data_IF_757520120716
#
_entry.id   IF_757520120716
#
_cell.length_a   1.000
_cell.length_b   1.000
_cell.length_c   1.000
_cell.angle_alpha   90.00
_cell.angle_beta   90.00
_cell.angle_gamma   90.00
#
_symmetry.space_group_name_H-M   'P 1'
#
loop_
_entity.id
_entity.type
_entity.pdbx_description
1 polymer ?
#
# COMPACT_ATOMS: atom_id res chain seq x y z
N UNK A 1 0.16 16.08 -6.99
CA UNK A 1 0.11 15.14 -5.62
C UNK A 1 -0.29 15.91 -4.37
N UNK A 2 -1.74 15.66 -3.72
CA UNK A 2 -2.06 15.82 -2.33
C UNK A 2 -1.24 15.22 -1.03
N UNK A 3 -0.68 16.46 -0.23
CA UNK A 3 0.00 15.19 1.20
C UNK A 3 -1.13 15.66 1.84
N UNK A 4 -1.07 14.34 2.26
CA UNK A 4 -2.29 14.41 3.95
C UNK A 4 -1.00 13.50 5.12
N UNK A 5 -1.13 14.75 6.39
CA UNK A 5 -0.18 14.31 7.15
C UNK A 5 -1.11 14.30 8.71
N UNK A 6 -0.85 13.16 9.74
CA UNK A 6 -1.40 13.31 10.84
C UNK A 6 -0.14 14.18 11.55
N UNK A 7 -0.79 14.66 12.93
CA UNK A 7 0.22 15.24 13.92
C UNK A 7 -0.14 14.90 15.14
N UNK A 8 -0.15 14.33 16.00
CA UNK A 8 -0.57 13.45 17.03
C UNK A 8 -0.39 14.63 18.20
N UNK A 9 -1.37 15.33 18.87
CA UNK A 9 -1.34 16.44 19.60
C UNK A 9 -1.68 15.98 21.13
N UNK A 10 -2.48 15.17 21.68
CA UNK A 10 -2.26 14.22 22.59
C UNK A 10 -2.91 13.11 22.46
N UNK A 11 -3.25 12.56 23.93
CA UNK A 11 -2.97 10.86 23.92
C UNK A 11 -4.48 10.74 23.19
N UNK A 12 -5.37 11.52 23.03
CA UNK A 12 -7.03 11.22 22.56
C UNK A 12 -6.73 12.14 20.89
N UNK A 13 -6.24 12.60 20.45
CA UNK A 13 -6.39 13.53 19.45
C UNK A 13 -5.44 13.82 18.47
N UNK A 14 -5.33 13.78 16.99
CA UNK A 14 -4.53 14.39 16.35
C UNK A 14 -5.08 15.45 15.50
N UNK A 15 -4.22 15.68 14.86
CA UNK A 15 -4.27 17.24 13.44
C UNK A 15 -4.31 16.36 12.81
N UNK A 16 -5.22 16.07 11.51
CA UNK A 16 -5.46 16.00 9.75
C UNK A 16 -4.80 17.07 9.03
N UNK A 17 -3.32 17.21 8.51
CA UNK A 17 -3.41 18.17 7.31
C UNK A 17 -3.33 18.31 5.88
N UNK A 18 -4.07 18.38 5.28
CA UNK A 18 -4.19 17.78 3.64
C UNK A 18 -3.78 19.29 3.29
N UNK A 19 -2.21 18.86 2.18
CA UNK A 19 -1.16 19.99 1.76
C UNK A 19 -1.50 20.09 0.42
N UNK A 20 -1.79 21.19 -0.22
CA UNK A 20 -2.29 20.93 -1.78
C UNK A 20 -1.54 21.90 -2.67
N UNK A 21 -1.11 21.25 -3.64
CA UNK A 21 -0.31 22.52 -4.39
C UNK A 21 -0.84 23.51 -5.10
N UNK A 22 -0.41 24.55 -4.88
CA UNK A 22 -0.76 26.35 -5.25
C UNK A 22 -1.64 26.82 -4.07
N UNK A 23 -2.00 26.40 -3.23
CA UNK A 23 -3.58 26.82 -2.29
C UNK A 23 -2.33 27.03 -0.92
N UNK A 24 -2.48 27.94 0.00
CA UNK A 24 -1.87 28.79 1.12
C UNK A 24 -3.75 28.26 2.06
N UNK A 25 -4.60 27.65 1.72
CA UNK A 25 -5.60 27.43 2.52
C UNK A 25 -5.27 26.17 2.89
N UNK A 26 -4.46 25.89 3.81
CA UNK A 26 -4.37 24.82 4.52
C UNK A 26 -5.23 24.56 5.98
N UNK A 27 -6.53 23.87 5.57
CA UNK A 27 -7.22 23.64 6.30
C UNK A 27 -7.10 22.00 7.75
N UNK A 28 -6.43 22.44 8.69
CA UNK A 28 -6.34 21.19 9.61
C UNK A 28 -7.73 21.24 10.29
N UNK A 29 -8.07 19.51 10.50
CA UNK A 29 -8.71 18.67 10.74
C UNK A 29 -8.41 17.84 12.34
N UNK A 30 -9.04 18.50 13.44
CA UNK A 30 -8.75 17.52 14.70
C UNK A 30 -9.89 16.06 15.06
N UNK A 31 -9.49 15.28 14.90
CA UNK A 31 -9.71 13.70 14.91
C UNK A 31 -9.47 13.35 16.47
N UNK A 32 -10.28 11.84 16.42
CA UNK A 32 -9.68 11.54 18.10
C UNK A 32 -8.77 10.40 17.17
N UNK A 33 -8.09 9.96 18.50
CA UNK A 33 -6.69 8.91 17.80
C UNK A 33 -7.37 7.90 17.49
N UNK A 34 -8.09 7.31 17.92
CA UNK A 34 -9.25 6.17 17.31
C UNK A 34 -9.19 5.82 15.64
N UNK A 35 -9.52 7.15 15.06
CA UNK A 35 -9.77 7.45 14.13
C UNK A 35 -8.73 7.50 12.81
N UNK A 36 -7.25 7.42 13.66
CA UNK A 36 -6.03 7.44 12.83
C UNK A 36 -5.57 6.25 11.67
N UNK A 37 -6.44 4.80 12.45
CA UNK A 37 -6.41 3.66 12.20
C UNK A 37 -7.31 3.71 10.65
N UNK A 38 -8.44 4.16 10.67
CA UNK A 38 -8.90 4.98 9.62
C UNK A 38 -8.83 5.44 8.34
N UNK A 39 -8.12 6.97 8.79
CA UNK A 39 -7.54 7.85 8.32
C UNK A 39 -7.04 7.75 7.06
N UNK A 40 -6.81 7.86 5.90
CA UNK A 40 -5.88 7.92 5.20
C UNK A 40 -4.98 9.05 5.38
N UNK A 41 -3.96 8.24 6.04
CA UNK A 41 -2.50 9.12 6.32
C UNK A 41 -1.39 8.64 5.53
N UNK A 42 -0.37 9.99 5.03
CA UNK A 42 0.71 9.45 4.08
C UNK A 42 1.98 9.53 5.16
N UNK A 43 1.90 10.19 6.60
CA UNK A 43 2.67 10.19 7.59
C UNK A 43 2.41 10.52 9.08
N UNK A 44 2.82 9.52 9.86
CA UNK A 44 2.65 10.37 11.24
C UNK A 44 3.11 10.78 11.92
N UNK A 45 3.27 12.20 12.31
CA UNK A 45 3.98 12.90 13.36
C UNK A 45 3.31 12.40 14.73
N UNK A 46 4.54 12.28 16.03
CA UNK A 46 4.22 12.34 17.26
C UNK A 46 4.95 12.87 18.07
N UNK A 47 4.76 13.52 19.28
CA UNK A 47 5.68 14.49 20.25
C UNK A 47 6.48 13.45 20.66
N UNK A 48 8.15 13.32 21.01
CA UNK A 48 8.37 12.46 21.69
C UNK A 48 8.41 12.51 22.94
N UNK A 49 7.49 13.55 23.87
CA UNK A 49 6.82 13.47 25.10
C UNK A 49 6.05 12.21 25.20
N UNK A 50 5.52 12.04 24.18
CA UNK A 50 4.19 10.93 24.49
C UNK A 50 4.93 9.19 24.04
N UNK A 51 6.34 9.25 23.90
CA UNK A 51 6.69 8.09 23.60
C UNK A 51 6.36 6.60 24.58
N UNK A 52 6.44 7.26 25.73
CA UNK A 52 6.20 6.15 26.99
C UNK A 52 4.50 6.02 27.49
N UNK A 53 3.63 6.70 26.29
CA UNK A 53 1.86 6.13 26.76
C UNK A 53 2.09 5.09 26.01
N UNK A 54 1.34 4.16 26.52
CA UNK A 54 1.19 2.94 26.34
C UNK A 54 -0.32 2.63 25.04
N UNK A 55 -1.26 3.80 25.71
CA UNK A 55 -2.23 3.71 24.61
C UNK A 55 -1.78 4.32 23.38
N UNK A 56 -0.85 5.13 22.57
CA UNK A 56 -0.61 5.47 21.82
C UNK A 56 0.57 4.61 21.11
N UNK A 57 1.27 3.85 21.57
CA UNK A 57 2.47 2.48 21.35
C UNK A 57 1.13 2.10 20.29
N UNK A 58 0.09 1.39 21.45
CA UNK A 58 -1.06 0.43 20.95
C UNK A 58 -1.20 0.80 19.38
N UNK A 59 -1.97 2.17 19.50
CA UNK A 59 -2.43 2.93 17.71
C UNK A 59 -0.96 3.19 17.42
N UNK A 60 0.15 3.50 17.06
CA UNK A 60 0.77 3.59 16.65
C UNK A 60 1.39 1.99 15.90
N UNK A 61 1.40 1.16 16.87
CA UNK A 61 1.95 -0.30 15.93
C UNK A 61 0.49 -0.54 14.92
N UNK A 62 -0.70 -0.60 15.26
CA UNK A 62 -1.31 -0.66 13.99
C UNK A 62 -1.60 0.24 12.83
N UNK A 63 -0.83 1.22 12.79
CA UNK A 63 -0.75 2.71 12.19
C UNK A 63 0.69 2.22 11.01
N UNK A 64 1.65 1.87 11.64
CA UNK A 64 2.88 1.70 11.52
C UNK A 64 2.87 0.68 10.13
N UNK A 65 2.32 -0.36 10.34
CA UNK A 65 2.11 -1.08 8.71
C UNK A 65 1.48 -0.06 7.35
N UNK A 66 0.47 0.94 7.71
CA UNK A 66 0.49 1.68 6.61
C UNK A 66 0.91 2.68 6.37
N UNK A 67 1.75 3.39 7.35
CA UNK A 67 2.20 5.13 7.25
C UNK A 67 3.40 4.78 7.57
N UNK A 68 4.42 5.49 7.73
CA UNK A 68 6.00 6.16 8.20
C UNK A 68 5.24 6.62 9.73
N UNK A 69 5.78 6.33 10.85
CA UNK A 69 5.83 7.35 11.93
C UNK A 69 6.79 7.60 12.48
N UNK A 70 6.60 9.40 12.92
CA UNK A 70 8.24 9.49 12.78
C UNK A 70 7.88 10.30 14.68
N UNK A 71 8.84 10.90 15.42
CA UNK A 71 8.79 12.00 16.29
C UNK A 71 9.10 13.42 15.90
N UNK A 72 8.81 14.35 16.71
CA UNK A 72 8.56 15.99 15.97
C UNK A 72 10.46 15.46 16.08
N UNK A 73 11.11 15.39 17.10
CA UNK A 73 12.69 15.47 16.90
C UNK A 73 13.22 14.81 16.25
N UNK A 74 12.68 13.70 15.23
CA UNK A 74 13.19 13.09 14.41
C UNK A 74 13.13 13.79 13.59
N UNK A 75 12.18 14.41 12.86
CA UNK A 75 12.42 15.50 12.01
C UNK A 75 12.63 16.38 12.17
N UNK A 76 12.76 17.15 13.12
CA UNK A 76 13.34 18.72 13.30
C UNK A 76 11.88 19.35 13.30
N UNK A 77 10.98 19.31 13.65
CA UNK A 77 9.97 20.29 14.00
C UNK A 77 9.00 19.82 14.96
N UNK A 78 8.51 21.05 15.57
CA UNK A 78 7.89 21.19 16.86
C UNK A 78 5.85 21.71 16.25
N UNK A 79 4.81 21.47 16.50
CA UNK A 79 3.47 21.17 16.40
C UNK A 79 3.14 22.89 15.30
N UNK A 80 3.72 24.12 16.28
CA UNK A 80 3.52 25.35 15.41
C UNK A 80 4.00 25.57 13.87
N UNK A 81 5.20 24.81 14.20
CA UNK A 81 5.71 24.60 12.93
C UNK A 81 5.21 23.70 11.53
N UNK A 82 4.63 22.70 12.02
CA UNK A 82 3.74 21.60 11.42
C UNK A 82 2.72 22.53 10.48
N UNK A 83 1.48 23.40 11.75
CA UNK A 83 0.69 23.83 11.38
C UNK A 83 0.90 25.48 10.21
N UNK A 84 2.51 25.92 11.13
CA UNK A 84 2.52 27.06 9.46
C UNK A 84 3.19 26.29 8.23
N UNK A 85 4.04 25.06 8.31
CA UNK A 85 4.62 24.55 6.85
C UNK A 85 3.29 24.96 5.66
N UNK A 86 4.10 24.93 4.62
CA UNK A 86 3.42 25.00 3.50
C UNK A 86 3.64 23.94 2.19
N UNK A 87 3.18 23.92 1.47
CA UNK A 87 3.33 22.65 0.54
C UNK A 87 5.42 22.10 0.28
N UNK A 88 5.65 22.79 -0.02
CA UNK A 88 7.31 22.28 -0.60
C UNK A 88 8.12 22.05 0.59
N UNK A 89 7.89 23.01 1.94
CA UNK A 89 8.19 21.92 2.90
C UNK A 89 7.77 21.06 3.48
N UNK A 90 6.66 20.68 3.43
CA UNK A 90 5.69 19.25 3.64
C UNK A 90 6.40 18.38 2.76
N UNK A 91 6.67 18.42 1.52
CA UNK A 91 7.26 17.54 0.24
C UNK A 91 8.88 17.44 0.73
N UNK A 92 9.36 18.41 0.94
CA UNK A 92 10.57 17.52 1.31
C UNK A 92 11.22 16.63 3.11
N UNK A 93 9.87 16.76 3.47
CA UNK A 93 10.13 15.89 4.51
C UNK A 93 9.40 14.63 4.34
N UNK A 94 8.60 14.71 3.49
CA UNK A 94 7.30 13.28 3.07
C UNK A 94 8.32 12.57 2.28
N UNK A 95 9.28 13.28 1.16
CA UNK A 95 9.78 12.22 0.29
C UNK A 95 10.82 11.87 1.41
N UNK A 96 11.52 12.27 2.09
CA UNK A 96 13.03 12.27 3.59
C UNK A 96 12.03 10.77 4.16
N UNK A 97 11.01 10.85 4.63
CA UNK A 97 10.24 9.95 5.68
C UNK A 97 9.82 9.05 4.88
N UNK A 98 9.19 8.98 3.60
CA UNK A 98 8.82 7.76 2.76
C UNK A 98 9.63 7.04 2.66
N UNK A 99 10.93 8.19 2.09
CA UNK A 99 12.03 7.41 1.24
C UNK A 99 12.34 6.31 2.15
N UNK A 100 13.32 6.45 3.04
CA UNK A 100 13.49 5.74 4.70
C UNK A 100 12.35 4.85 4.48
N UNK A 101 11.05 4.82 5.10
CA UNK A 101 10.01 3.45 5.11
C UNK A 101 9.66 3.04 4.15
N UNK A 102 9.86 2.82 2.76
CA UNK A 102 9.86 2.51 1.69
C UNK A 102 11.36 1.69 1.67
N UNK A 103 12.42 2.25 2.10
CA UNK A 103 13.99 1.53 1.56
C UNK A 103 13.79 0.51 2.83
N UNK A 104 13.52 0.21 4.43
CA UNK A 104 13.16 -0.13 5.32
C UNK A 104 12.52 -1.82 4.87
N UNK A 105 11.06 -0.95 4.49
CA UNK A 105 10.41 -2.24 4.04
C UNK A 105 10.94 -3.51 3.29
N UNK A 106 11.19 -2.62 1.71
CA UNK A 106 12.05 -3.56 1.14
C UNK A 106 13.23 -4.52 1.65
N UNK A 107 14.17 -3.53 2.25
CA UNK A 107 14.82 -4.17 3.21
C UNK A 107 14.89 -5.67 3.98
N UNK A 108 13.70 -5.43 4.95
CA UNK A 108 12.58 -6.60 5.52
C UNK A 108 12.59 -7.43 4.44
N UNK A 109 11.68 -7.01 3.58
CA UNK A 109 10.94 -8.12 2.45
C UNK A 109 11.81 -9.19 1.97
N UNK A 110 13.66 -8.50 1.92
CA UNK A 110 14.53 -9.50 1.23
C UNK A 110 14.79 -10.17 2.54
N UNK A 111 15.19 -9.77 3.35
CA UNK A 111 15.72 -10.58 4.31
C UNK A 111 14.83 -11.62 5.02
N UNK A 112 13.55 -11.64 4.90
CA UNK A 112 12.35 -12.20 5.07
C UNK A 112 12.06 -13.02 3.87
N UNK A 113 13.09 -13.20 2.67
CA UNK A 113 12.40 -13.15 1.37
C UNK A 113 11.47 -14.59 1.05
N UNK A 114 12.28 -15.63 1.37
CA UNK A 114 12.39 -17.22 1.31
C UNK A 114 11.08 -17.20 1.89
N UNK A 115 10.92 -17.09 3.94
CA UNK A 115 9.78 -17.44 4.74
C UNK A 115 8.64 -16.65 3.73
N UNK A 116 8.84 -15.69 3.62
CA UNK A 116 7.15 -14.62 2.95
C UNK A 116 7.04 -15.48 1.66
N UNK A 117 7.91 -15.77 0.60
CA UNK A 117 7.46 -17.03 -0.57
C UNK A 117 6.81 -18.38 0.00
N UNK A 118 7.13 -18.72 0.96
CA UNK A 118 7.21 -20.73 1.50
C UNK A 118 5.46 -19.64 2.05
N UNK A 119 5.08 -19.17 2.80
CA UNK A 119 3.91 -18.74 3.27
C UNK A 119 2.85 -18.29 2.15
N UNK A 120 3.27 -17.17 1.51
CA UNK A 120 2.15 -17.04 0.40
C UNK A 120 1.92 -18.00 -0.57
N UNK A 121 3.01 -18.91 -0.98
CA UNK A 121 2.81 -20.21 -1.82
C UNK A 121 1.65 -20.76 -1.01
N UNK A 122 1.36 -20.98 0.46
CA UNK A 122 1.00 -21.77 0.80
C UNK A 122 -0.46 -20.88 0.97
N UNK A 123 -0.28 -20.03 1.17
CA UNK A 123 -1.74 -19.10 1.53
C UNK A 123 -2.85 -18.83 -0.22
N UNK A 124 -1.67 -19.15 -0.95
CA UNK A 124 -2.34 -19.38 -2.17
C UNK A 124 -3.11 -20.30 -2.38
N UNK A 125 -2.65 -21.48 -2.22
CA UNK A 125 -3.55 -23.06 -2.38
C UNK A 125 -4.49 -22.98 -1.49
N UNK A 126 -4.34 -22.49 0.04
CA UNK A 126 -5.44 -22.99 0.78
C UNK A 126 -6.67 -21.80 0.95
N UNK A 127 -6.32 -20.49 0.53
CA UNK A 127 -7.30 -19.26 0.78
C UNK A 127 -6.71 -18.69 -0.57
N UNK A 128 -7.23 -18.26 -1.48
CA UNK A 128 -7.15 -17.36 -2.61
C UNK A 128 -7.02 -15.81 -2.19
N UNK A 129 -8.60 -15.50 -1.68
CA UNK A 129 -8.53 -14.25 -1.21
C UNK A 129 -7.83 -13.72 -0.07
N UNK A 130 -7.64 -14.45 1.05
CA UNK A 130 -6.22 -14.58 1.98
C UNK A 130 -4.80 -13.95 1.65
N UNK A 131 -4.54 -15.00 0.32
CA UNK A 131 -3.13 -14.03 -0.64
C UNK A 131 -3.46 -13.32 -1.02
N UNK A 132 -4.28 -12.67 -1.46
CA UNK A 132 -4.79 -11.21 -2.28
C UNK A 132 -4.97 -10.30 -1.95
N UNK A 133 -5.23 -10.41 -0.42
CA UNK A 133 -5.68 -9.21 0.98
C UNK A 133 -3.70 -9.11 1.52
N UNK A 134 -3.10 -9.96 1.50
CA UNK A 134 -1.72 -9.78 2.34
C UNK A 134 -0.78 -9.52 1.20
N UNK A 135 -1.21 -9.96 -0.33
CA UNK A 135 -0.64 -9.44 -1.70
C UNK A 135 -0.62 -8.06 -1.65
N UNK A 136 -1.43 -7.71 -1.07
CA UNK A 136 -1.87 -6.34 -1.25
C UNK A 136 -0.90 -5.20 -0.33
N UNK A 137 -1.06 -6.02 1.01
CA UNK A 137 0.11 -4.90 2.23
C UNK A 137 1.31 -5.24 1.69
N UNK A 138 2.01 -6.03 1.50
CA UNK A 138 3.32 -6.45 0.47
C UNK A 138 3.48 -5.18 -0.08
N UNK A 139 2.28 -5.29 -1.22
CA UNK A 139 2.65 -4.25 -2.58
C UNK A 139 2.79 -3.26 -1.78
N UNK A 140 1.51 -2.55 -0.90
CA UNK A 140 1.32 -1.07 -0.23
C UNK A 140 2.34 -0.94 0.25
N UNK A 141 3.04 -1.48 1.41
CA UNK A 141 4.17 -1.56 2.03
C UNK A 141 5.46 -0.91 1.45
N UNK A 142 5.66 -2.08 0.70
CA UNK A 142 6.62 -1.88 -0.37
C UNK A 142 7.27 -0.94 -1.35
N UNK A 143 5.64 -0.90 -1.94
CA UNK A 143 5.74 0.88 -2.99
C UNK A 143 5.23 1.98 -2.49
N UNK A 144 5.16 1.98 -1.13
CA UNK A 144 5.13 3.32 -0.11
C UNK A 144 3.58 4.12 -1.01
N UNK A 145 2.78 3.06 -1.58
CA UNK A 145 1.23 3.72 -2.22
C UNK A 145 0.47 4.18 -1.46
N UNK A 146 -0.28 5.24 -1.76
CA UNK A 146 -1.33 5.78 -1.34
C UNK A 146 -2.83 5.31 -1.48
N UNK A 147 -2.76 4.56 -2.86
CA UNK A 147 -4.10 3.67 -2.98
C UNK A 147 -3.10 2.65 -3.72
N UNK A 148 -3.86 1.37 -3.85
CA UNK A 148 -3.78 0.45 -4.57
C UNK A 148 -4.91 -0.26 -4.98
N UNK A 149 -5.31 -0.74 -6.22
CA UNK A 149 -6.03 -1.83 -6.75
C UNK A 149 -5.43 -3.26 -7.29
N UNK A 150 -5.77 -4.22 -7.12
CA UNK A 150 -5.40 -5.65 -7.55
C UNK A 150 -6.20 -5.87 -8.17
N UNK A 151 -6.21 -6.55 -9.36
CA UNK A 151 -7.24 -6.93 -10.40
C UNK A 151 -6.88 -8.38 -10.83
N UNK A 152 -7.66 -9.58 -10.09
CA UNK A 152 -7.38 -11.06 -10.73
C UNK A 152 -8.55 -11.49 -11.37
N UNK A 153 -8.33 -12.62 -11.84
CA UNK A 153 -9.54 -13.87 -11.71
C UNK A 153 -9.52 -15.02 -10.72
N UNK A 154 -10.36 -15.43 -10.35
CA UNK A 154 -10.86 -16.18 -9.81
C UNK A 154 -11.93 -17.25 -9.50
N UNK A 155 -12.34 -17.99 -9.21
CA UNK A 155 -13.08 -19.52 -9.27
C UNK A 155 -14.25 -19.26 -8.58
N UNK A 156 -15.27 -18.86 -8.89
CA UNK A 156 -16.42 -19.05 -7.57
C UNK A 156 -17.09 -20.72 -8.29
N UNK A 157 -17.05 -21.37 -6.92
CA UNK A 157 -17.53 -22.93 -6.64
C UNK A 157 -19.09 -22.36 -6.38
N UNK A 158 -19.55 -23.86 -7.78
CA UNK A 158 -20.94 -23.86 -7.52
C UNK A 158 -21.20 -24.29 -6.34
N UNK A 159 -22.25 -23.88 -5.89
CA UNK A 159 -23.35 -23.96 -4.48
C UNK A 159 -24.30 -25.11 -4.94
N UNK A 160 -24.44 -25.32 -5.82
CA UNK A 160 -25.55 -26.31 -6.55
C UNK A 160 -25.24 -27.49 -6.99
N UNK A 161 -25.88 -28.70 -6.98
CA UNK A 161 -25.08 -30.21 -7.45
C UNK A 161 -24.65 -29.83 -9.22
N UNK A 162 -25.93 -29.25 -10.06
CA UNK A 162 -25.73 -28.67 -11.48
C UNK A 162 -24.99 -27.71 -11.80
N UNK A 163 -24.44 -26.72 -11.04
CA UNK A 163 -23.99 -25.19 -11.85
C UNK A 163 -22.37 -25.66 -11.79
N UNK A 164 -22.05 -25.14 -12.49
CA UNK A 164 -20.44 -25.26 -12.84
C UNK A 164 -19.52 -24.27 -12.10
N UNK A 165 -18.23 -24.66 -11.88
CA UNK A 165 -17.55 -23.60 -11.50
C UNK A 165 -17.45 -22.00 -12.61
N UNK A 166 -17.27 -20.98 -11.75
CA UNK A 166 -17.40 -19.75 -12.90
C UNK A 166 -16.03 -18.82 -12.68
N UNK A 167 -15.38 -18.57 -13.68
CA UNK A 167 -14.29 -17.68 -13.47
C UNK A 167 -14.91 -16.62 -13.31
N UNK A 168 -14.66 -15.57 -12.17
CA UNK A 168 -15.46 -14.41 -11.88
C UNK A 168 -14.16 -13.92 -12.18
N UNK A 169 -14.07 -12.35 -12.25
CA UNK A 169 -12.88 -11.34 -11.94
C UNK A 169 -13.11 -10.83 -10.41
N UNK A 170 -11.88 -10.56 -9.61
CA UNK A 170 -11.76 -9.85 -8.33
C UNK A 170 -11.51 -8.99 -8.05
N UNK A 171 -11.26 -8.06 -7.62
CA UNK A 171 -10.84 -6.50 -7.06
C UNK A 171 -10.62 -6.71 -6.08
N UNK A 172 -9.32 -6.43 -5.48
CA UNK A 172 -9.09 -5.98 -4.04
C UNK A 172 -8.44 -4.52 -4.30
N UNK A 173 -9.57 -3.74 -3.73
CA UNK A 173 -8.66 -2.07 -3.74
C UNK A 173 -9.15 -0.97 -2.13
N UNK A 174 -8.38 -0.58 -1.80
CA UNK A 174 -8.25 0.67 -0.80
C UNK A 174 -7.27 1.62 -1.25
N UNK A 175 -7.24 2.45 0.17
CA UNK A 175 -6.35 3.27 0.71
C UNK A 175 -5.59 3.23 2.12
N UNK A 176 -6.04 1.93 2.81
CA UNK A 176 -5.54 1.82 4.05
C UNK A 176 -5.54 0.32 4.00
N UNK A 177 -6.67 -0.53 4.15
CA UNK A 177 -7.20 -1.44 4.12
C UNK A 177 -7.42 -2.63 3.35
N UNK A 178 -7.33 -3.45 2.49
CA UNK A 178 -8.35 -3.83 1.39
C UNK A 178 -9.40 -4.37 1.34
N UNK A 179 -10.19 -4.05 0.43
CA UNK A 179 -11.54 -4.45 0.00
C UNK A 179 -11.56 -5.06 -0.93
N UNK A 180 -12.38 -6.52 -0.41
CA UNK A 180 -12.62 -7.15 -1.73
C UNK A 180 -13.72 -7.04 -2.42
N UNK A 181 -13.62 -6.83 -4.02
CA UNK A 181 -15.34 -7.02 -4.23
C UNK A 181 -15.40 -7.15 -5.63
N UNK A 182 -16.67 -7.70 -6.42
CA UNK A 182 -16.32 -8.45 -7.72
C UNK A 182 -15.75 -7.43 -8.33
N UNK A 183 -14.97 -8.17 -9.27
CA UNK A 183 -15.19 -7.35 -10.75
C UNK A 183 -16.02 -6.60 -11.53
N UNK A 184 -15.92 -5.05 -12.13
CA UNK A 184 -16.66 -4.22 -12.60
C UNK A 184 -16.16 -4.35 -14.24
N UNK A 185 -16.94 -3.55 -14.90
CA UNK A 185 -17.15 -3.36 -16.21
C UNK A 185 -15.53 -2.71 -16.30
N UNK A 186 -15.33 -1.56 -15.42
CA UNK A 186 -13.98 -1.14 -15.77
C UNK A 186 -12.63 -1.71 -15.36
N UNK A 187 -12.59 -3.31 -14.47
CA UNK A 187 -12.13 -4.46 -14.33
C UNK A 187 -11.79 -5.01 -15.33
N UNK A 188 -12.86 -5.43 -16.22
CA UNK A 188 -12.87 -5.82 -17.40
C UNK A 188 -12.12 -4.81 -18.69
N UNK A 189 -12.57 -3.85 -18.55
CA UNK A 189 -11.94 -2.75 -19.89
C UNK A 189 -10.08 -2.84 -19.78
N UNK A 190 -10.23 -2.98 -18.41
CA UNK A 190 -8.39 -2.58 -18.05
C UNK A 190 -7.28 -3.95 -18.71
N UNK A 191 -8.28 -4.93 -17.72
CA UNK A 191 -7.64 -6.08 -17.92
C UNK A 191 -7.59 -6.66 -19.42
N UNK A 192 -8.55 -6.39 -20.42
CA UNK A 192 -8.40 -6.85 -21.89
C UNK A 192 -7.19 -5.50 -22.31
N UNK A 193 -7.47 -4.62 -22.32
CA UNK A 193 -6.42 -3.50 -22.34
C UNK A 193 -4.82 -3.49 -22.53
N UNK A 194 -4.55 -4.53 -21.44
CA UNK A 194 -3.02 -4.94 -20.42
C UNK A 194 -3.27 -6.30 -21.08
N UNK A 195 -3.86 -7.23 -21.70
CA UNK A 195 -4.14 -8.25 -21.91
C UNK A 195 -2.44 -8.96 -22.81
N UNK A 196 -1.78 -7.90 -23.27
CA UNK A 196 -0.56 -8.44 -23.95
C UNK A 196 0.43 -8.25 -23.35
N UNK A 197 0.40 -7.28 -22.38
CA UNK A 197 1.46 -7.44 -20.98
C UNK A 197 1.85 -8.34 -20.09
N UNK A 198 0.56 -9.28 -20.21
CA UNK A 198 0.88 -10.92 -19.34
C UNK A 198 2.05 -11.10 -19.61
N UNK A 199 2.93 -11.35 -18.98
CA UNK A 199 4.01 -12.43 -19.41
C UNK A 199 4.41 -13.01 -17.99
N UNK A 200 5.60 -14.32 -18.46
CA UNK A 200 5.80 -14.86 -17.58
C UNK A 200 7.23 -14.31 -16.55
N UNK A 201 6.31 -13.06 -15.49
CA UNK A 201 7.18 -12.07 -14.00
C UNK A 201 6.32 -10.86 -14.30
N UNK A 202 7.27 -10.36 -13.34
CA UNK A 202 6.69 -8.74 -12.88
C UNK A 202 6.75 -8.05 -14.09
N UNK A 203 6.05 -7.08 -14.57
CA UNK A 203 6.73 -6.34 -15.75
C UNK A 203 5.85 -4.59 -15.26
N UNK A 204 6.04 -3.60 -15.08
CA UNK A 204 5.98 -2.45 -14.83
C UNK A 204 5.61 -1.58 -15.78
N UNK A 205 4.36 -1.71 -16.80
CA UNK A 205 3.97 -1.30 -18.00
C UNK A 205 3.56 0.33 -18.38
N UNK A 206 3.51 1.18 -17.00
CA UNK A 206 2.98 2.56 -17.07
C UNK A 206 3.83 2.94 -15.98
N UNK A 207 4.17 4.07 -16.09
CA UNK A 207 4.44 4.75 -15.01
C UNK A 207 4.42 6.27 -15.40
N UNK A 208 3.30 6.69 -14.65
CA UNK A 208 3.25 8.73 -15.12
C UNK A 208 3.58 9.41 -13.75
N UNK A 209 5.35 9.69 -13.63
CA UNK A 209 5.68 10.56 -12.65
C UNK A 209 5.16 11.71 -12.18
N UNK A 210 4.30 12.31 -12.84
CA UNK A 210 3.82 13.67 -13.08
C UNK A 210 2.55 13.43 -11.86
N UNK A 211 1.83 12.34 -12.48
CA UNK A 211 0.63 12.36 -11.80
C UNK A 211 0.92 10.90 -10.54
N UNK A 212 1.83 10.51 -10.58
CA UNK A 212 2.37 9.20 -9.60
C UNK A 212 1.77 7.84 -9.57
N UNK A 213 1.10 7.28 -11.19
CA UNK A 213 0.28 6.36 -11.44
C UNK A 213 1.17 5.49 -12.12
N UNK A 214 0.86 4.17 -11.66
CA UNK A 214 1.80 2.70 -11.51
C UNK A 214 0.44 2.00 -12.29
N UNK A 215 1.13 1.31 -13.38
CA UNK A 215 0.63 0.08 -13.78
C UNK A 215 1.72 -1.05 -13.87
N UNK A 216 1.22 -2.34 -13.53
CA UNK A 216 2.20 -3.16 -13.23
C UNK A 216 1.11 -4.44 -13.72
N UNK A 217 1.82 -5.35 -14.55
CA UNK A 217 0.87 -6.65 -14.94
C UNK A 217 2.07 -7.59 -14.53
N UNK A 218 1.91 -8.58 -13.93
CA UNK A 218 2.04 -10.32 -13.57
C UNK A 218 1.14 -10.99 -14.21
N UNK A 219 2.32 -12.72 -14.04
CA UNK A 219 1.19 -13.73 -14.25
C UNK A 219 1.22 -14.38 -12.65
N UNK A 220 0.43 -14.91 -12.37
CA UNK A 220 0.93 -15.90 -10.87
C UNK A 220 -0.03 -17.08 -11.23
N UNK A 221 0.86 -18.08 -11.64
CA UNK A 221 0.28 -19.67 -11.68
C UNK A 221 -0.41 -19.66 -13.05
N UNK A 222 -0.51 -18.75 -14.26
CA UNK A 222 -0.74 -18.97 -15.60
C UNK A 222 -2.07 -17.76 -14.98
N UNK A 223 -2.53 -17.44 -14.00
CA UNK A 223 -3.66 -16.14 -13.90
C UNK A 223 -2.85 -15.02 -14.00
N UNK A 224 -3.36 -14.55 -14.71
CA UNK A 224 -2.86 -13.03 -14.90
C UNK A 224 -3.60 -11.74 -13.76
N UNK A 225 -2.63 -11.09 -13.71
CA UNK A 225 -3.26 -10.01 -11.97
C UNK A 225 -2.28 -8.85 -12.81
N UNK A 226 -3.08 -8.18 -12.39
CA UNK A 226 -3.40 -6.36 -12.72
C UNK A 226 -2.91 -5.48 -11.55
N UNK A 227 -2.39 -4.74 -11.54
CA UNK A 227 -1.48 -3.98 -10.07
C UNK A 227 -1.77 -2.25 -10.55
N UNK A 228 -2.43 -1.91 -9.97
CA UNK A 228 -2.52 -0.49 -10.27
C UNK A 228 -2.66 0.56 -9.00
N UNK A 229 -1.53 1.57 -8.77
CA UNK A 229 -0.87 2.44 -7.96
C UNK A 229 -0.57 3.55 -7.90
N UNK A 230 -1.21 4.45 -7.09
CA UNK A 230 -0.73 5.75 -6.70
C UNK A 230 0.63 5.78 -5.68
N UNK A 231 1.46 5.72 -6.17
CA UNK A 231 3.24 6.17 -5.99
C UNK A 231 3.91 7.22 -6.28
N UNK A 232 4.79 8.08 -5.37
CA UNK A 232 5.83 8.89 -5.56
C UNK A 232 6.55 8.75 -6.03
N UNK A 233 7.57 7.56 -6.10
CA UNK A 233 8.52 7.25 -6.84
C UNK A 233 8.63 5.88 -7.02
N UNK A 234 9.64 5.24 -8.25
CA UNK A 234 9.54 3.98 -8.01
C UNK A 234 11.27 3.78 -8.19
N UNK A 235 11.96 3.41 -7.24
CA UNK A 235 13.41 2.89 -7.20
C UNK A 235 13.89 1.04 -7.79
N UNK A 236 15.12 1.30 -8.02
CA UNK A 236 15.59 -0.01 -8.68
C UNK A 236 15.51 -1.23 -7.75
N UNK A 237 15.37 -0.87 -6.42
CA UNK A 237 15.18 -1.60 -5.23
C UNK A 237 13.85 -2.26 -5.39
N UNK A 238 12.92 -1.51 -5.42
CA UNK A 238 11.60 -2.15 -5.04
C UNK A 238 11.12 -2.99 -6.27
N UNK A 239 11.36 -2.54 -7.91
CA UNK A 239 11.44 -3.43 -8.89
C UNK A 239 11.96 -4.61 -8.85
N UNK A 240 13.12 -4.64 -7.93
CA UNK A 240 14.26 -5.96 -7.83
C UNK A 240 13.39 -7.08 -6.93
N UNK A 241 12.77 -6.18 -5.64
CA UNK A 241 12.97 -7.07 -4.31
C UNK A 241 11.11 -7.21 -4.95
N UNK A 242 10.47 -7.21 -5.58
CA UNK A 242 8.90 -7.35 -5.80
C UNK A 242 8.86 -8.52 -7.41
N UNK A 243 10.15 -8.14 -8.33
CA UNK A 243 10.13 -8.83 -9.03
C UNK A 243 10.64 -10.41 -8.33
N UNK A 244 11.80 -10.37 -7.55
CA UNK A 244 12.08 -11.62 -6.84
C UNK A 244 10.72 -12.53 -5.85
N UNK A 245 9.87 -12.02 -5.27
CA UNK A 245 8.91 -11.90 -4.84
C UNK A 245 7.97 -13.32 -5.59
N UNK A 246 7.41 -12.16 -6.48
CA UNK A 246 6.74 -13.25 -8.08
C UNK A 246 7.28 -14.13 -8.96
N UNK A 247 8.80 -14.14 -9.21
CA UNK A 247 9.17 -15.04 -9.75
C UNK A 247 9.48 -15.96 -8.59
N UNK A 248 10.16 -16.23 -7.05
CA UNK A 248 9.88 -17.21 -5.97
C UNK A 248 8.45 -17.45 -5.92
N UNK A 249 7.44 -16.90 -5.59
CA UNK A 249 5.75 -17.77 -5.67
C UNK A 249 5.50 -18.75 -6.76
N UNK A 250 5.72 -18.00 -8.50
CA UNK A 250 5.79 -18.55 -9.33
C UNK A 250 6.22 -20.18 -9.61
N UNK A 251 7.71 -19.90 -9.56
CA UNK A 251 8.71 -21.35 -8.85
C UNK A 251 8.28 -22.47 -7.94
N UNK A 252 7.99 -21.76 -6.78
CA UNK A 252 7.20 -22.79 -6.02
C UNK A 252 5.87 -23.13 -6.30
N UNK A 253 5.10 -22.83 -6.31
CA UNK A 253 3.76 -23.20 -6.99
C UNK A 253 3.40 -23.69 -8.29
N UNK A 254 4.77 -24.32 -8.71
CA UNK A 254 4.80 -25.21 -10.16
C UNK A 254 5.05 -26.41 -9.75
N UNK A 255 5.64 -26.44 -8.31
CA UNK A 255 6.74 -27.51 -8.00
C UNK A 255 5.69 -28.57 -7.54
N UNK A 256 4.19 -28.13 -7.28
CA UNK A 256 2.94 -28.68 -6.20
C UNK A 256 2.14 -29.34 -7.48
#
# INVERSE_FOLDING_TARGET
>A
MNLSFGYIKNENQFLLKEFVSGTSDNKGKILDLEDLATTPVQAVIYPEELNQSQSLISVLSDVKKFAPIKSDKEIGFAIDQFESMNFEQMQTVFTKTRDNWVLNNNLSLMENLFATIDHMTTLLHADRTAFFEELWFILRSNLGTSSLTVIFNDLKKATKEHEKDKLIKVKVEGEILPSPLPGDDFSDQVMKHYESSFHAGLEFVAFDTDKGELVATVTILKSPVLMMAKVASLTRLQKATLAALFDGINAHGNRS
#
